data_IF_303110636161
#
_entry.id   IF_303110636161
#
_cell.length_a   1.000
_cell.length_b   1.000
_cell.length_c   1.000
_cell.angle_alpha   90.00
_cell.angle_beta   90.00
_cell.angle_gamma   90.00
#
_symmetry.space_group_name_H-M   'P 1'
#
loop_
_entity.id
_entity.type
_entity.pdbx_description
1 polymer ?
#
# COMPACT_ATOMS: atom_id res chain seq x y z
N UNK A 1 40.68 52.97 -48.75
CA UNK A 1 40.46 51.23 -48.24
C UNK A 1 39.54 51.25 -46.67
N UNK A 2 38.61 50.97 -46.24
CA UNK A 2 38.04 50.96 -45.19
C UNK A 2 37.16 49.81 -44.78
N UNK A 3 37.45 49.65 -44.15
CA UNK A 3 37.27 48.04 -43.60
C UNK A 3 35.82 48.58 -42.59
N UNK A 4 34.67 47.78 -43.09
CA UNK A 4 33.60 47.55 -42.05
C UNK A 4 33.58 46.51 -41.36
N UNK A 5 33.80 46.17 -40.12
CA UNK A 5 33.63 45.31 -39.08
C UNK A 5 32.20 45.25 -38.82
N UNK A 6 31.56 44.03 -39.42
CA UNK A 6 30.07 43.75 -38.82
C UNK A 6 30.25 42.85 -37.37
N UNK A 7 29.91 43.61 -36.45
CA UNK A 7 29.46 43.61 -34.87
C UNK A 7 28.11 42.51 -34.95
N UNK A 8 28.57 40.77 -35.30
CA UNK A 8 27.51 40.37 -34.65
C UNK A 8 26.78 39.78 -33.41
N UNK A 9 25.73 41.05 -33.07
CA UNK A 9 25.59 40.73 -32.19
C UNK A 9 24.17 38.78 -31.88
N UNK A 10 24.75 37.97 -31.16
CA UNK A 10 24.44 36.93 -30.82
C UNK A 10 23.81 37.43 -29.56
N UNK A 11 22.33 37.37 -29.69
CA UNK A 11 21.36 37.37 -29.15
C UNK A 11 21.19 35.76 -28.68
N UNK A 12 22.08 35.99 -27.05
CA UNK A 12 21.34 34.54 -26.35
C UNK A 12 20.07 34.70 -26.02
N UNK A 13 19.06 33.52 -26.62
CA UNK A 13 17.79 33.64 -25.55
C UNK A 13 18.17 32.78 -24.61
N UNK A 14 18.01 33.39 -23.65
CA UNK A 14 18.11 32.94 -22.36
C UNK A 14 16.40 32.11 -22.07
N UNK A 15 16.49 31.17 -22.67
CA UNK A 15 14.82 30.56 -21.97
C UNK A 15 15.58 29.86 -20.73
N UNK A 16 14.57 31.16 -20.08
CA UNK A 16 14.36 30.68 -18.36
C UNK A 16 13.66 29.60 -18.35
N UNK A 17 14.59 28.46 -17.58
CA UNK A 17 14.13 27.37 -17.17
C UNK A 17 13.29 28.16 -16.16
N UNK A 18 11.70 28.33 -16.58
CA UNK A 18 10.30 28.72 -15.05
C UNK A 18 10.72 27.00 -14.37
N UNK A 19 11.51 26.89 -13.26
CA UNK A 19 11.43 25.57 -12.65
C UNK A 19 9.78 25.76 -12.14
N UNK A 20 9.19 24.72 -12.97
CA UNK A 20 7.66 24.62 -12.51
C UNK A 20 7.19 24.50 -11.19
N UNK A 21 6.98 24.73 -10.47
CA UNK A 21 6.92 24.37 -9.24
C UNK A 21 6.00 22.64 -8.62
N UNK A 22 6.69 22.33 -8.03
CA UNK A 22 6.29 20.53 -7.58
C UNK A 22 4.90 20.69 -8.07
N UNK A 23 4.06 20.14 -8.47
CA UNK A 23 2.78 19.71 -8.48
C UNK A 23 1.78 19.38 -7.12
N UNK A 24 2.70 18.53 -6.26
CA UNK A 24 2.19 17.99 -5.15
C UNK A 24 2.22 19.27 -4.13
N UNK A 25 3.07 20.41 -4.11
CA UNK A 25 3.58 21.44 -3.11
C UNK A 25 2.20 22.56 -4.29
N UNK A 26 1.75 22.50 -5.01
CA UNK A 26 0.74 23.46 -5.51
C UNK A 26 -0.41 22.89 -5.34
N UNK A 27 -1.00 21.62 -5.38
CA UNK A 27 -2.33 21.04 -5.12
C UNK A 27 -2.52 21.43 -3.20
N UNK A 28 -1.17 21.49 -2.10
CA UNK A 28 -1.52 21.43 -1.32
C UNK A 28 -2.01 23.38 -0.81
N UNK A 29 -1.24 23.93 -1.63
CA UNK A 29 -1.20 25.42 -1.28
C UNK A 29 -2.87 26.00 -1.78
N UNK A 30 -3.73 25.42 -2.59
CA UNK A 30 -4.95 25.43 -2.74
C UNK A 30 -6.31 25.17 -1.54
N UNK A 31 -5.72 24.57 -0.43
CA UNK A 31 -6.57 24.41 0.30
C UNK A 31 -6.15 24.63 1.70
N UNK A 32 -6.66 25.28 2.51
CA UNK A 32 -6.18 26.09 3.68
C UNK A 32 -5.62 25.09 4.76
N UNK A 33 -6.50 23.94 4.71
CA UNK A 33 -6.26 23.00 5.50
C UNK A 33 -4.87 22.08 5.23
N UNK A 34 -5.08 21.99 3.95
CA UNK A 34 -3.74 21.41 2.91
C UNK A 34 -2.79 22.68 3.38
N UNK A 35 -2.56 23.33 3.04
CA UNK A 35 -1.39 24.38 3.81
C UNK A 35 -1.07 24.55 4.67
N UNK A 36 -1.81 24.29 5.99
CA UNK A 36 -1.44 24.19 7.34
C UNK A 36 -0.49 22.58 7.75
N UNK A 37 -1.28 22.09 7.21
CA UNK A 37 -0.09 20.77 7.00
C UNK A 37 1.35 20.66 6.22
N UNK A 38 0.72 21.22 5.34
CA UNK A 38 2.60 21.60 4.78
C UNK A 38 3.16 22.35 5.30
N UNK A 39 2.77 23.39 6.13
CA UNK A 39 3.98 24.60 7.25
C UNK A 39 4.20 23.14 8.37
N UNK A 40 3.29 22.46 8.64
CA UNK A 40 3.99 21.12 9.60
C UNK A 40 4.47 19.90 9.02
N UNK A 41 4.69 19.96 7.98
CA UNK A 41 5.20 18.80 6.94
C UNK A 41 6.05 18.05 7.56
N UNK A 42 6.95 18.55 8.85
CA UNK A 42 8.17 18.02 9.16
C UNK A 42 7.81 16.79 10.50
N UNK A 43 6.93 17.72 11.44
CA UNK A 43 6.22 17.27 12.35
C UNK A 43 5.19 15.66 11.97
N UNK A 44 4.22 15.76 10.47
CA UNK A 44 3.63 15.09 10.42
C UNK A 44 4.35 14.08 9.68
N UNK A 45 5.47 14.07 9.79
CA UNK A 45 6.28 12.91 8.55
C UNK A 45 6.11 12.46 7.22
N UNK A 46 5.53 14.05 6.17
CA UNK A 46 4.82 13.15 5.27
C UNK A 46 5.47 12.82 4.11
N UNK A 47 5.02 12.02 3.56
CA UNK A 47 6.03 11.54 2.29
C UNK A 47 5.01 11.66 1.35
N UNK A 48 4.85 11.91 0.09
CA UNK A 48 4.18 11.62 -0.66
C UNK A 48 4.92 11.47 -2.33
N UNK A 49 4.71 10.22 -2.98
CA UNK A 49 4.83 10.40 -4.54
C UNK A 49 3.96 10.22 -5.28
N UNK A 50 4.00 11.17 -6.08
CA UNK A 50 2.76 10.96 -7.28
C UNK A 50 3.36 10.85 -8.63
N UNK A 51 2.91 10.31 -9.57
CA UNK A 51 2.89 9.98 -10.70
C UNK A 51 1.26 10.50 -11.69
N UNK A 52 2.01 11.20 -12.42
CA UNK A 52 0.76 11.65 -13.95
C UNK A 52 0.84 10.85 -14.99
N UNK A 53 -0.06 10.49 -15.42
CA UNK A 53 -0.34 9.86 -16.62
C UNK A 53 -0.73 10.42 -17.54
N UNK A 54 -0.18 10.11 -18.95
CA UNK A 54 -0.86 10.88 -20.01
C UNK A 54 -0.60 9.44 -20.98
N UNK A 55 -1.48 9.84 -22.18
CA UNK A 55 -1.09 8.67 -23.40
C UNK A 55 -0.11 9.54 -24.66
N UNK A 56 0.74 8.44 -24.88
CA UNK A 56 1.22 8.69 -26.48
C UNK A 56 0.29 8.78 -27.29
N UNK A 57 0.44 8.84 -28.91
CA UNK A 57 -0.19 8.36 -30.07
C UNK A 57 -0.45 7.18 -30.33
N UNK A 58 -0.01 6.29 -29.68
CA UNK A 58 -0.55 5.01 -29.64
C UNK A 58 -1.10 3.97 -28.52
N UNK A 59 -1.21 5.34 -27.46
CA UNK A 59 -2.55 5.07 -26.52
C UNK A 59 -1.54 4.04 -25.13
N UNK A 60 -0.36 4.30 -25.49
CA UNK A 60 0.92 3.44 -24.13
C UNK A 60 0.87 4.81 -22.95
N UNK A 61 1.02 4.72 -21.77
CA UNK A 61 1.21 5.45 -20.12
C UNK A 61 2.39 5.99 -21.02
N UNK A 62 2.56 7.25 -20.28
CA UNK A 62 3.97 8.05 -20.26
C UNK A 62 3.82 8.73 -18.78
N UNK A 63 4.58 8.04 -17.99
CA UNK A 63 4.46 8.26 -16.55
C UNK A 63 5.29 9.61 -16.54
N UNK A 64 5.20 10.81 -15.23
CA UNK A 64 5.28 11.95 -15.13
C UNK A 64 5.77 11.49 -13.77
N UNK A 65 6.65 11.37 -13.18
CA UNK A 65 6.81 11.40 -11.54
C UNK A 65 7.48 12.28 -10.79
N UNK A 66 6.93 12.77 -9.47
CA UNK A 66 7.12 13.65 -8.76
C UNK A 66 7.06 13.24 -6.87
N UNK A 67 7.64 13.87 -6.60
CA UNK A 67 8.12 13.86 -5.09
C UNK A 67 8.07 14.89 -4.27
N UNK A 68 7.51 14.59 -2.94
CA UNK A 68 7.79 15.40 -2.21
C UNK A 68 7.88 14.58 -0.43
N UNK A 69 9.11 15.44 -0.21
CA UNK A 69 9.95 14.58 1.34
C UNK A 69 10.07 13.11 1.05
N UNK A 70 10.13 12.12 -0.09
CA UNK A 70 10.54 10.84 -0.15
C UNK A 70 11.88 10.93 0.39
N UNK A 71 12.15 9.70 0.93
CA UNK A 71 13.54 9.61 1.85
C UNK A 71 13.38 7.90 2.36
N UNK A 72 14.05 7.23 1.47
CA UNK A 72 13.91 5.61 1.67
C UNK A 72 14.84 5.44 2.98
N UNK A 73 15.71 5.89 3.47
CA UNK A 73 16.04 6.02 5.13
C UNK A 73 15.24 6.07 6.07
N UNK A 74 14.57 7.18 6.01
CA UNK A 74 13.23 7.41 6.59
C UNK A 74 11.99 6.47 6.70
N UNK A 75 12.11 5.79 7.99
CA UNK A 75 11.41 4.81 8.15
C UNK A 75 9.75 5.47 8.51
N UNK A 76 8.66 4.96 8.12
CA UNK A 76 7.28 4.92 8.69
C UNK A 76 6.88 3.07 8.72
N UNK A 77 5.32 3.26 9.50
CA UNK A 77 5.36 1.68 9.39
C UNK A 77 4.34 1.32 8.86
N UNK A 78 4.44 0.72 8.07
CA UNK A 78 3.57 0.12 6.06
C UNK A 78 2.39 -0.08 6.59
N UNK A 79 1.84 -0.32 7.59
CA UNK A 79 0.52 -0.93 8.85
C UNK A 79 0.12 -2.29 7.43
N UNK A 80 -1.20 -1.63 6.83
CA UNK A 80 -2.05 -2.94 6.08
C UNK A 80 -1.74 -2.66 4.62
N UNK A 81 -0.79 -1.09 4.08
CA UNK A 81 -0.41 -1.56 2.28
C UNK A 81 0.60 -2.27 2.67
N UNK A 82 0.85 -3.58 3.34
CA UNK A 82 2.18 -4.02 3.18
C UNK A 82 1.63 -5.49 2.56
N UNK A 83 -0.13 -5.55 3.01
CA UNK A 83 -0.98 -6.87 2.30
C UNK A 83 -1.20 -6.80 0.83
N UNK A 84 -0.75 -5.49 0.21
CA UNK A 84 -0.74 -5.98 -1.39
C UNK A 84 -0.01 -6.57 -2.06
N UNK A 85 1.39 -6.39 -1.59
CA UNK A 85 2.69 -7.41 -1.84
C UNK A 85 2.40 -9.08 -1.61
N UNK A 86 1.42 -9.39 -0.31
CA UNK A 86 1.08 -10.40 0.04
C UNK A 86 -0.19 -10.98 -0.52
N UNK A 87 -0.92 -10.14 -1.53
CA UNK A 87 -1.56 -10.91 -2.02
C UNK A 87 -1.30 -11.33 -3.27
N UNK A 88 -0.15 -10.18 -4.06
CA UNK A 88 0.32 -10.43 -5.29
C UNK A 88 1.03 -11.77 -5.00
N UNK A 89 2.19 -12.18 -4.31
CA UNK A 89 2.60 -13.28 -3.93
C UNK A 89 2.01 -14.19 -3.65
N UNK A 90 0.52 -14.08 -3.10
CA UNK A 90 -0.22 -15.97 -3.26
C UNK A 90 -0.42 -15.89 -3.98
N UNK A 91 -0.63 -15.05 -5.40
CA UNK A 91 -0.78 -15.68 -6.64
C UNK A 91 -0.01 -16.38 -7.16
N UNK A 92 1.08 -15.27 -7.23
CA UNK A 92 2.39 -15.85 -7.65
C UNK A 92 2.62 -17.28 -7.29
N UNK A 93 2.78 -18.02 -6.12
CA UNK A 93 3.05 -18.84 -5.42
C UNK A 93 1.57 -19.61 -5.66
N UNK A 94 0.68 -19.44 -6.15
CA UNK A 94 -0.24 -20.63 -6.52
C UNK A 94 0.14 -20.79 -8.24
N UNK A 95 0.72 -19.94 -9.05
CA UNK A 95 1.10 -20.31 -10.37
C UNK A 95 2.39 -20.97 -9.92
N UNK A 96 2.94 -20.59 -8.88
CA UNK A 96 4.45 -21.46 -8.54
C UNK A 96 4.13 -23.32 -8.61
N UNK A 97 2.37 -23.67 -7.59
CA UNK A 97 2.53 -24.60 -7.23
C UNK A 97 1.42 -25.81 -8.96
N UNK A 98 1.46 -24.57 -9.31
CA UNK A 98 0.62 -25.24 -10.71
C UNK A 98 1.32 -25.55 -11.61
N UNK A 99 2.70 -25.03 -11.59
CA UNK A 99 3.76 -25.67 -12.68
C UNK A 99 4.59 -26.98 -12.22
N UNK A 100 4.08 -27.52 -10.70
CA UNK A 100 4.65 -28.54 -10.24
C UNK A 100 3.40 -29.59 -10.47
N UNK A 101 2.48 -29.14 -11.14
CA UNK A 101 1.07 -30.43 -11.30
C UNK A 101 -0.05 -30.40 -10.23
N UNK A 102 -0.06 -28.96 -8.69
CA UNK A 102 -0.77 -29.16 -7.95
C UNK A 102 -2.09 -28.36 -8.60
N UNK A 103 -3.42 -29.22 -8.58
CA UNK A 103 -4.31 -28.32 -9.42
C UNK A 103 -5.14 -27.42 -8.13
N UNK A 104 -4.39 -26.41 -8.83
CA UNK A 104 -5.32 -24.94 -7.66
C UNK A 104 -5.31 -23.91 -8.59
N UNK A 105 -6.32 -23.17 -8.37
CA UNK A 105 -6.50 -21.64 -8.74
C UNK A 105 -6.86 -20.73 -7.16
N UNK A 106 -7.14 -19.85 -7.89
CA UNK A 106 -7.23 -18.43 -6.24
C UNK A 106 -9.12 -18.84 -5.84
N UNK A 107 -9.87 -19.24 -6.94
CA UNK A 107 -11.15 -20.05 -6.24
C UNK A 107 -11.39 -21.56 -6.02
N UNK A 108 -10.17 -22.08 -6.07
CA UNK A 108 -10.34 -23.56 -5.39
C UNK A 108 -10.67 -23.31 -3.62
N UNK A 109 -11.26 -24.45 -3.54
CA UNK A 109 -11.61 -24.41 -2.07
C UNK A 109 -10.39 -24.58 -1.36
N UNK A 110 -9.85 -24.31 -0.57
CA UNK A 110 -9.05 -25.12 0.52
C UNK A 110 -9.31 -25.23 1.96
N UNK A 111 -8.93 -26.11 2.91
CA UNK A 111 -8.96 -26.54 4.55
C UNK A 111 -7.92 -25.94 4.85
N UNK A 112 -8.71 -24.66 5.64
CA UNK A 112 -7.55 -23.80 6.71
C UNK A 112 -7.62 -24.25 7.84
N UNK A 113 -6.15 -24.93 8.84
CA UNK A 113 -6.68 -25.22 9.66
C UNK A 113 -5.87 -24.50 11.26
N UNK A 114 -6.54 -23.85 11.89
CA UNK A 114 -5.73 -23.15 12.87
C UNK A 114 -4.98 -24.08 14.18
N UNK A 115 -3.16 -24.02 14.34
CA UNK A 115 -2.93 -24.64 14.82
C UNK A 115 -2.18 -23.54 16.39
N UNK A 116 -2.26 -23.64 17.36
CA UNK A 116 -1.27 -23.06 18.85
C UNK A 116 -0.38 -23.61 18.89
N UNK A 117 1.05 -22.51 19.00
CA UNK A 117 2.29 -23.27 19.37
C UNK A 117 2.52 -24.03 19.92
N UNK A 118 1.71 -23.56 21.47
CA UNK A 118 2.42 -24.56 22.64
C UNK A 118 2.25 -26.26 22.86
N UNK A 119 0.60 -26.49 22.30
CA UNK A 119 0.17 -27.93 21.90
C UNK A 119 0.45 -28.62 19.92
N UNK A 120 0.43 -27.52 19.35
CA UNK A 120 0.21 -27.87 17.66
C UNK A 120 -1.04 -28.78 17.67
N UNK A 121 -2.25 -28.57 18.61
CA UNK A 121 -3.57 -29.59 18.38
C UNK A 121 -4.65 -28.42 17.05
N UNK A 122 -5.04 -28.70 16.27
CA UNK A 122 -6.15 -28.47 15.57
C UNK A 122 -7.04 -27.95 16.04
N UNK A 123 -7.42 -26.91 16.91
CA UNK A 123 -8.60 -25.97 17.22
C UNK A 123 -9.70 -26.39 16.28
N UNK A 124 -9.80 -26.07 15.21
CA UNK A 124 -10.82 -25.92 13.87
C UNK A 124 -10.81 -25.81 12.28
N UNK A 125 -11.10 -26.75 11.62
CA UNK A 125 -10.93 -26.86 10.47
C UNK A 125 -12.26 -26.00 9.77
N UNK A 126 -11.70 -25.32 8.49
CA UNK A 126 -12.99 -24.23 7.98
C UNK A 126 -12.37 -24.76 6.38
N UNK A 127 -12.95 -24.71 5.69
CA UNK A 127 -12.96 -24.55 4.37
C UNK A 127 -13.40 -23.30 3.45
N UNK A 128 -12.28 -22.62 2.82
CA UNK A 128 -12.73 -21.56 2.22
C UNK A 128 -12.07 -21.30 1.19
N UNK A 129 -11.29 -20.46 0.56
CA UNK A 129 -10.64 -20.23 -0.56
C UNK A 129 -9.50 -18.66 -0.45
N UNK A 130 -8.45 -18.81 -1.63
CA UNK A 130 -8.03 -17.68 -1.41
C UNK A 130 -8.59 -16.55 -2.53
N UNK A 131 -9.78 -16.65 -3.11
CA UNK A 131 -10.49 -15.44 -3.29
C UNK A 131 -11.18 -14.90 -2.21
N UNK A 132 -11.68 -15.65 -1.78
CA UNK A 132 -12.59 -14.90 -0.26
C UNK A 132 -11.36 -14.22 0.78
N UNK A 133 -10.42 -14.69 0.93
CA UNK A 133 -9.28 -14.42 2.07
C UNK A 133 -8.86 -12.76 0.97
N UNK A 134 -8.64 -12.76 -0.26
CA UNK A 134 -8.46 -11.56 -0.64
C UNK A 134 -9.17 -10.51 -0.61
N UNK A 135 -10.10 -11.24 -1.14
CA UNK A 135 -11.40 -10.42 -1.12
C UNK A 135 -11.53 -9.43 0.50
N UNK A 136 -11.52 -10.14 1.20
CA UNK A 136 -11.92 -9.87 2.92
C UNK A 136 -10.27 -9.08 3.21
N UNK A 137 -9.32 -9.15 2.64
CA UNK A 137 -8.11 -8.46 2.77
C UNK A 137 -8.30 -6.83 2.10
N UNK A 138 -8.56 -6.82 0.89
CA UNK A 138 -8.89 -5.68 -0.14
C UNK A 138 -10.01 -4.79 0.59
N UNK A 139 -11.49 -5.59 1.10
CA UNK A 139 -12.64 -4.66 1.26
C UNK A 139 -12.70 -4.34 3.04
N UNK A 140 -12.15 -5.03 3.56
CA UNK A 140 -11.93 -4.53 5.48
C UNK A 140 -10.62 -4.71 5.64
N UNK A 141 -9.54 -5.06 4.93
CA UNK A 141 -8.27 -5.12 5.66
C UNK A 141 -8.29 -5.99 6.56
N UNK A 142 -8.83 -6.98 6.44
CA UNK A 142 -9.00 -8.34 7.53
C UNK A 142 -7.92 -8.89 7.90
N UNK A 143 -7.01 -9.01 9.20
CA UNK A 143 -5.60 -9.11 9.81
C UNK A 143 -5.77 -10.68 9.51
N UNK A 144 -6.87 -11.89 10.29
CA UNK A 144 -7.08 -13.35 9.79
C UNK A 144 -6.95 -13.70 8.74
N UNK A 145 -7.35 -13.52 8.02
CA UNK A 145 -7.04 -13.67 6.30
C UNK A 145 -6.03 -12.89 5.89
N UNK A 146 -5.09 -12.02 5.94
CA UNK A 146 -4.02 -11.24 5.74
C UNK A 146 -2.84 -12.55 6.24
N UNK A 147 -2.78 -13.19 7.53
CA UNK A 147 -2.44 -13.95 8.33
C UNK A 147 -2.63 -15.64 7.70
N UNK A 148 -3.55 -15.69 7.27
CA UNK A 148 -3.10 -17.37 6.75
C UNK A 148 -2.98 -17.08 5.05
N UNK A 149 -2.50 -15.99 4.43
CA UNK A 149 -1.71 -15.67 3.53
C UNK A 149 -0.24 -15.73 3.81
N UNK A 150 -0.17 -14.82 4.81
CA UNK A 150 1.17 -15.23 5.56
C UNK A 150 1.94 -16.17 5.59
N UNK A 151 1.29 -17.15 6.17
CA UNK A 151 1.59 -18.56 6.31
C UNK A 151 1.23 -19.19 5.37
N UNK A 152 0.20 -19.22 4.09
CA UNK A 152 0.48 -19.66 2.87
C UNK A 152 1.97 -19.52 2.39
N UNK A 153 1.91 -17.85 1.94
CA UNK A 153 3.22 -17.85 1.31
C UNK A 153 4.95 -17.90 2.12
N UNK A 154 4.70 -18.24 2.99
CA UNK A 154 6.30 -17.74 4.18
C UNK A 154 6.62 -16.62 3.91
N UNK A 155 7.42 -16.47 5.45
CA UNK A 155 7.99 -14.82 5.07
C UNK A 155 9.29 -15.03 4.19
N UNK A 156 9.97 -16.40 4.12
CA UNK A 156 11.73 -16.22 3.44
C UNK A 156 10.79 -16.07 1.76
N UNK A 157 9.76 -16.70 1.42
CA UNK A 157 9.24 -16.52 0.34
C UNK A 157 9.02 -14.91 -0.15
N UNK A 158 8.79 -14.40 0.70
CA UNK A 158 8.06 -12.81 0.51
C UNK A 158 9.07 -12.10 0.52
N UNK A 159 10.54 -12.29 1.71
CA UNK A 159 11.39 -11.45 1.45
C UNK A 159 12.36 -11.90 0.19
N UNK A 160 12.18 -13.37 -0.21
CA UNK A 160 12.96 -13.11 -0.93
C UNK A 160 12.77 -12.76 -2.68
N UNK A 161 11.73 -13.05 -2.60
CA UNK A 161 11.04 -12.61 -4.10
C UNK A 161 10.66 -11.07 -3.80
N UNK A 162 10.50 -10.01 -2.66
CA UNK A 162 10.30 -8.91 -2.74
C UNK A 162 12.21 -8.26 -3.18
N UNK A 163 13.08 -9.26 -2.77
CA UNK A 163 14.79 -8.71 -3.01
C UNK A 163 15.08 -8.97 -4.61
N UNK A 164 14.65 -9.96 -5.08
CA UNK A 164 14.60 -10.27 -6.74
C UNK A 164 14.02 -9.66 -7.40
N UNK A 165 12.61 -8.91 -7.21
CA UNK A 165 11.69 -8.20 -7.80
C UNK A 165 12.69 -6.75 -7.95
N UNK A 166 13.18 -6.30 -6.74
CA UNK A 166 14.37 -5.02 -7.00
C UNK A 166 13.71 -4.19 -5.79
N UNK A 167 12.38 -4.46 -4.96
CA UNK A 167 12.38 -3.96 -3.57
C UNK A 167 12.77 -4.25 -2.71
N UNK A 168 14.42 -3.68 -2.45
CA UNK A 168 14.92 -3.55 -0.96
C UNK A 168 14.79 -3.47 0.43
N UNK A 169 13.94 -2.09 0.34
CA UNK A 169 12.91 -1.74 1.54
C UNK A 169 11.73 -2.17 1.62
N UNK A 170 11.01 -3.25 1.12
CA UNK A 170 9.99 -3.97 1.35
C UNK A 170 10.55 -5.34 1.99
N UNK A 171 10.06 -5.50 3.33
CA UNK A 171 10.23 -7.04 3.81
C UNK A 171 8.99 -7.01 5.36
N UNK A 172 8.99 -8.46 5.20
CA UNK A 172 7.93 -8.92 6.03
C UNK A 172 8.39 -9.47 7.33
N UNK A 173 8.54 -9.05 8.47
CA UNK A 173 8.85 -9.34 9.70
C UNK A 173 7.95 -10.12 11.01
N UNK A 174 6.47 -9.87 10.81
CA UNK A 174 5.25 -10.08 11.15
C UNK A 174 4.57 -10.70 10.71
N UNK A 175 3.36 -10.81 11.12
CA UNK A 175 2.10 -11.59 10.92
C UNK A 175 1.32 -9.52 11.66
N UNK A 176 0.29 -9.60 11.63
CA UNK A 176 -0.82 -8.59 12.21
C UNK A 176 -1.76 -9.78 13.35
N UNK A 177 -1.48 -9.06 14.59
CA UNK A 177 -1.75 -9.93 15.64
C UNK A 177 -2.77 -8.82 16.33
N UNK A 178 -3.90 -8.78 16.59
CA UNK A 178 -4.74 -8.08 17.88
C UNK A 178 -4.71 -8.18 19.08
N UNK A 179 -3.89 -9.86 19.02
CA UNK A 179 -3.90 -9.96 20.42
C UNK A 179 -2.33 -10.55 20.44
N UNK A 180 -1.11 -10.02 21.12
CA UNK A 180 -0.05 -10.00 20.93
C UNK A 180 0.42 -11.69 22.52
N UNK A 181 -0.42 -12.46 22.66
CA UNK A 181 -0.42 -13.22 23.64
C UNK A 181 -0.64 -15.01 22.77
N UNK A 182 -1.47 -14.51 21.61
CA UNK A 182 -1.70 -15.89 20.81
C UNK A 182 -1.07 -15.75 19.42
N UNK A 183 -0.22 -17.01 19.57
CA UNK A 183 0.69 -17.14 17.69
C UNK A 183 -0.32 -18.24 17.15
N UNK A 184 -1.02 -17.79 16.44
CA UNK A 184 -2.06 -18.94 15.60
C UNK A 184 -1.50 -19.16 14.28
N UNK A 185 -1.03 -20.12 14.00
CA UNK A 185 -0.38 -20.71 12.82
C UNK A 185 -1.55 -21.10 11.76
N UNK A 186 -1.54 -21.01 10.67
CA UNK A 186 -2.24 -21.44 9.78
C UNK A 186 -1.24 -22.74 9.38
N UNK A 187 -2.31 -24.31 8.92
CA UNK A 187 -1.90 -25.17 7.96
C UNK A 187 -3.15 -24.57 7.01
N UNK A 188 -2.42 -25.13 5.59
CA UNK A 188 -3.53 -24.73 4.31
C UNK A 188 -3.29 -26.25 3.64
N UNK A 189 -4.18 -26.70 3.19
CA UNK A 189 -4.33 -27.79 2.51
C UNK A 189 -5.29 -27.59 0.98
N UNK A 190 -5.07 -28.42 -0.03
CA UNK A 190 -5.93 -28.81 -1.05
C UNK A 190 -6.81 -29.68 -0.40
N UNK A 191 -8.57 -29.79 -1.04
CA UNK A 191 -9.39 -30.46 -0.83
C UNK A 191 -8.98 -32.04 -0.92
N UNK A 192 -7.94 -32.35 -1.52
CA UNK A 192 -7.28 -33.85 -1.33
C UNK A 192 -6.22 -33.69 -0.37
N UNK A 193 -6.33 -33.08 0.43
CA UNK A 193 -5.68 -33.07 1.71
C UNK A 193 -4.14 -32.98 1.44
N UNK A 194 -3.60 -31.97 0.04
CA UNK A 194 -2.33 -32.11 0.46
C UNK A 194 -1.85 -30.53 0.87
N UNK A 195 -0.70 -30.89 1.57
CA UNK A 195 -0.35 -29.64 2.62
C UNK A 195 0.26 -28.76 1.22
N UNK A 196 0.06 -27.68 1.26
CA UNK A 196 0.44 -26.49 0.63
C UNK A 196 0.74 -24.86 1.66
N UNK A 197 1.11 -24.76 2.42
CA UNK A 197 1.46 -24.23 3.38
C UNK A 197 2.89 -23.98 3.41
N UNK A 198 3.63 -23.25 3.58
CA UNK A 198 4.70 -22.87 4.25
C UNK A 198 4.85 -23.70 5.45
N UNK A 199 6.06 -24.65 5.34
CA UNK A 199 7.01 -25.05 7.03
C UNK A 199 8.61 -23.70 7.24
N UNK A 200 8.24 -22.70 7.00
CA UNK A 200 9.71 -22.09 6.87
C UNK A 200 9.65 -21.61 8.04
N UNK A 201 10.55 -21.79 8.68
CA UNK A 201 11.22 -20.45 9.90
C UNK A 201 11.36 -19.69 9.72
N UNK A 202 10.86 -18.57 10.35
CA UNK A 202 10.79 -17.21 10.29
C UNK A 202 11.57 -16.60 10.12
N UNK A 203 12.54 -15.86 9.43
CA UNK A 203 14.07 -15.06 9.74
C UNK A 203 13.93 -13.60 9.88
N UNK A 204 13.35 -13.00 11.15
CA UNK A 204 13.35 -11.21 11.15
C UNK A 204 14.76 -10.88 10.70
N UNK A 205 14.51 -9.76 9.75
CA UNK A 205 15.37 -8.87 8.89
C UNK A 205 15.38 -7.48 10.01
N UNK A 206 16.51 -7.66 10.45
CA UNK A 206 16.32 -6.26 11.23
C UNK A 206 16.84 -4.91 10.33
N UNK A 207 16.11 -3.54 10.01
CA UNK A 207 16.24 -2.54 9.81
C UNK A 207 18.28 -2.05 9.58
N UNK A 208 18.28 -1.79 8.72
CA UNK A 208 19.75 -1.26 8.69
C UNK A 208 20.21 -0.27 9.42
N UNK A 209 21.77 -0.19 9.87
CA UNK A 209 22.03 1.11 10.66
C UNK A 209 21.93 2.48 9.94
N UNK A 210 21.68 2.49 8.60
CA UNK A 210 21.29 3.85 8.25
C UNK A 210 20.34 4.34 7.90
N UNK A 211 19.23 3.69 9.01
CA UNK A 211 17.76 3.93 8.64
C UNK A 211 17.31 4.84 10.06
N UNK A 212 16.80 5.74 9.57
CA UNK A 212 16.31 7.14 10.44
C UNK A 212 14.85 6.69 10.90
N UNK A 213 14.71 7.20 12.07
CA UNK A 213 13.33 7.16 13.09
C UNK A 213 12.75 5.94 13.49
N UNK A 214 13.77 5.42 13.42
CA UNK A 214 13.10 3.83 13.75
C UNK A 214 12.34 3.84 15.33
N UNK A 215 12.64 4.88 16.46
CA UNK A 215 12.47 5.21 17.56
C UNK A 215 11.15 6.41 17.70
N UNK A 216 10.46 5.86 17.42
CA UNK A 216 8.76 7.13 17.65
C UNK A 216 8.23 6.57 18.99
N UNK A 217 7.83 8.12 19.28
CA UNK A 217 6.87 8.45 20.56
C UNK A 217 7.72 8.92 21.90
N UNK A 218 7.19 9.52 22.73
CA UNK A 218 7.60 8.95 24.19
C UNK A 218 7.79 8.53 25.08
N UNK A 219 6.04 7.83 24.95
CA UNK A 219 6.24 6.52 25.55
C UNK A 219 5.46 5.56 24.93
N UNK A 220 4.99 4.51 25.22
CA UNK A 220 4.13 3.43 24.86
C UNK A 220 3.15 2.90 25.82
N UNK A 221 1.92 2.28 25.08
CA UNK A 221 0.97 1.30 25.77
C UNK A 221 1.18 0.29 25.96
N UNK A 222 1.81 -0.68 27.55
CA UNK A 222 1.63 -2.20 27.29
C UNK A 222 1.33 -2.85 28.28
N UNK A 223 0.99 -3.42 28.25
CA UNK A 223 0.47 -4.61 29.70
C UNK A 223 -0.90 -3.49 30.52
N UNK A 224 -1.79 -2.58 29.77
CA UNK A 224 -2.98 -1.76 30.56
C UNK A 224 -2.49 -0.45 30.85
N UNK A 225 -1.22 -0.13 30.79
CA UNK A 225 -0.30 1.15 31.40
C UNK A 225 0.72 1.86 30.12
N UNK A 226 0.49 3.17 30.53
CA UNK A 226 1.81 4.00 29.81
C UNK A 226 2.92 3.93 30.26
N UNK A 227 3.82 3.20 29.48
CA UNK A 227 5.45 2.96 30.06
C UNK A 227 6.30 4.17 29.19
N UNK A 228 7.10 4.77 30.20
CA UNK A 228 8.17 5.89 29.47
C UNK A 228 9.07 5.02 28.37
N UNK A 229 9.35 6.07 27.27
CA UNK A 229 10.29 5.67 26.36
C UNK A 229 9.93 5.08 25.13
N UNK A 230 10.62 5.54 23.66
CA UNK A 230 9.76 5.64 22.73
C UNK A 230 9.48 3.99 22.22
N UNK A 231 8.61 3.74 21.18
CA UNK A 231 8.54 2.30 20.61
C UNK A 231 10.22 2.19 19.85
N UNK A 232 10.58 0.91 19.54
CA UNK A 232 11.28 0.65 18.45
C UNK A 232 10.89 -0.03 17.38
N UNK A 233 11.12 0.32 16.21
CA UNK A 233 10.16 -0.12 15.44
C UNK A 233 11.47 -0.76 14.48
N UNK A 234 12.44 -1.34 14.70
CA UNK A 234 14.10 -1.66 13.99
C UNK A 234 13.26 -3.44 13.38
N UNK A 235 12.70 -4.49 14.35
CA UNK A 235 12.18 -5.15 13.90
C UNK A 235 10.70 -5.40 13.24
N UNK A 236 10.48 -4.65 12.88
CA UNK A 236 8.68 -4.08 12.57
C UNK A 236 8.84 -4.31 10.92
N UNK A 237 7.80 -5.02 10.02
CA UNK A 237 7.51 -4.88 8.76
C UNK A 237 8.40 -3.48 8.34
N UNK A 238 8.41 -3.28 7.59
CA UNK A 238 9.22 -2.11 6.43
C UNK A 238 8.33 -2.41 4.73
N UNK A 239 7.97 -0.70 4.41
CA UNK A 239 8.34 -0.91 3.27
C UNK A 239 8.54 0.72 2.45
N UNK A 240 8.87 1.53 1.75
CA UNK A 240 9.48 2.68 1.19
C UNK A 240 7.94 3.07 0.21
N UNK A 241 7.42 4.67 0.38
CA UNK A 241 6.58 5.03 -0.51
C UNK A 241 7.14 4.81 -2.37
N UNK A 242 8.47 4.54 -2.17
CA UNK A 242 8.87 4.36 -4.13
C UNK A 242 8.56 2.83 -3.96
N UNK A 243 9.36 2.16 -3.24
CA UNK A 243 8.73 0.70 -3.54
C UNK A 243 6.63 0.12 -3.42
N UNK A 244 6.22 0.98 -2.92
CA UNK A 244 4.47 0.84 -2.57
C UNK A 244 4.64 0.89 -3.95
N UNK A 245 4.55 2.57 -4.72
CA UNK A 245 4.11 2.68 -6.09
C UNK A 245 4.57 1.96 -7.23
N UNK A 246 5.91 1.49 -6.85
CA UNK A 246 6.18 0.88 -7.93
C UNK A 246 5.22 -1.05 -8.01
N UNK A 247 5.37 -1.28 -6.36
CA UNK A 247 5.04 -2.54 -6.91
C UNK A 247 3.09 -2.51 -7.65
N UNK A 248 2.73 -1.21 -6.99
CA UNK A 248 1.14 -1.16 -7.65
C UNK A 248 1.38 -0.63 -9.38
N UNK A 249 2.11 0.13 -9.95
CA UNK A 249 2.68 0.51 -11.53
C UNK A 249 2.46 -0.97 -11.88
N UNK A 250 3.55 -1.86 -11.46
CA UNK A 250 3.77 -3.31 -12.85
C UNK A 250 2.31 -4.04 -12.34
N UNK A 251 1.38 -4.05 -11.11
CA UNK A 251 0.05 -4.53 -11.07
C UNK A 251 -0.38 -3.17 -12.09
N UNK A 252 -0.73 -2.60 -12.36
CA UNK A 252 -1.40 -1.64 -13.26
C UNK A 252 -0.91 -1.86 -14.72
N UNK A 253 0.16 -1.58 -14.71
CA UNK A 253 0.72 -1.75 -15.84
C UNK A 253 1.90 -3.11 -16.25
N UNK A 254 1.60 -3.88 -16.37
CA UNK A 254 2.86 -5.10 -16.50
C UNK A 254 3.35 -4.72 -17.45
N UNK A 255 2.94 -4.67 -18.78
CA UNK A 255 3.36 -4.68 -19.70
C UNK A 255 4.31 -3.70 -20.25
N UNK A 256 4.54 -2.65 -19.35
CA UNK A 256 5.76 -1.66 -19.26
C UNK A 256 6.85 -2.04 -18.44
N UNK A 257 7.31 -2.80 -18.38
CA UNK A 257 8.46 -3.49 -16.97
C UNK A 257 8.91 -4.99 -17.78
N UNK A 258 10.16 -4.74 -17.14
CA UNK A 258 11.17 -6.07 -17.90
C UNK A 258 10.70 -7.22 -16.98
N UNK A 259 10.30 -8.30 -17.62
CA UNK A 259 9.68 -9.37 -17.38
C UNK A 259 10.23 -10.14 -16.06
N UNK A 260 11.46 -9.95 -15.78
CA UNK A 260 12.97 -10.51 -14.21
C UNK A 260 12.29 -9.12 -13.43
N UNK A 261 11.77 -8.20 -13.47
CA UNK A 261 11.04 -7.48 -12.01
C UNK A 261 9.77 -7.07 -12.12
N UNK A 262 8.65 -7.99 -12.89
CA UNK A 262 7.42 -8.77 -13.03
C UNK A 262 7.45 -9.47 -11.92
N UNK A 263 6.32 -10.39 -11.64
CA UNK A 263 5.80 -11.30 -10.63
C UNK A 263 5.34 -12.35 -11.28
N UNK A 264 4.92 -13.48 -11.19
CA UNK A 264 4.78 -14.84 -12.38
C UNK A 264 3.36 -15.02 -11.87
N UNK A 265 2.79 -13.91 -12.37
CA UNK A 265 1.60 -13.24 -13.04
C UNK A 265 0.77 -13.95 -13.84
N UNK A 266 -0.44 -14.32 -14.28
CA UNK A 266 -0.88 -14.56 -15.89
C UNK A 266 -1.88 -12.98 -15.89
N UNK A 267 -2.57 -13.09 -17.38
CA UNK A 267 -3.61 -12.02 -17.36
C UNK A 267 -4.54 -11.89 -16.28
N UNK A 268 -5.15 -13.19 -16.19
CA UNK A 268 -6.46 -13.21 -15.11
C UNK A 268 -6.16 -12.76 -13.71
N UNK A 269 -4.77 -13.06 -13.20
CA UNK A 269 -4.67 -12.62 -11.77
C UNK A 269 -4.44 -11.34 -11.65
N UNK A 270 -4.15 -10.61 -13.05
CA UNK A 270 -4.15 -8.92 -12.98
C UNK A 270 -5.39 -8.27 -13.08
N UNK A 271 -6.16 -9.01 -14.16
CA UNK A 271 -7.34 -9.06 -14.23
C UNK A 271 -8.63 -9.09 -12.77
N UNK A 272 -7.62 -10.23 -11.83
CA UNK A 272 -8.12 -10.60 -10.40
C UNK A 272 -8.06 -9.24 -9.72
N UNK A 273 -6.27 -9.15 -9.42
CA UNK A 273 -5.73 -7.44 -8.41
C UNK A 273 -6.93 -6.66 -9.08
N UNK A 274 -7.07 -6.02 -9.92
CA UNK A 274 -7.43 -5.26 -10.27
C UNK A 274 -8.94 -4.88 -9.78
N UNK A 275 -9.62 -6.02 -9.92
CA UNK A 275 -10.98 -6.15 -9.93
C UNK A 275 -11.27 -5.82 -8.25
N UNK A 276 -10.21 -6.81 -7.19
CA UNK A 276 -10.48 -6.59 -5.91
C UNK A 276 -10.40 -5.29 -5.55
N UNK A 277 -9.01 -4.51 -5.70
CA UNK A 277 -8.34 -3.89 -5.46
C UNK A 277 -9.52 -2.20 -5.71
N UNK A 278 -9.92 -2.24 -6.94
CA UNK A 278 -11.40 -1.10 -6.88
C UNK A 278 -12.35 -1.13 -6.77
N UNK A 279 -12.82 -2.17 -5.18
CA UNK A 279 -13.97 -2.81 -4.62
C UNK A 279 -14.30 -1.55 -3.37
N UNK A 280 -15.61 -1.38 -3.37
CA UNK A 280 -16.20 -0.57 -2.45
C UNK A 280 -16.30 -1.81 -1.36
N UNK A 281 -16.61 -1.55 -0.16
CA UNK A 281 -17.24 -2.38 0.84
C UNK A 281 -18.91 -3.27 0.25
N UNK A 282 -19.35 -2.35 -0.43
CA UNK A 282 -20.63 -2.59 -0.54
C UNK A 282 -20.87 -3.44 -1.48
N UNK A 283 -20.32 -3.88 -2.00
CA UNK A 283 -19.20 -4.06 -3.62
C UNK A 283 -19.39 -5.90 -3.31
N UNK A 284 -19.10 -6.39 -2.22
CA UNK A 284 -18.65 -7.22 -1.79
C UNK A 284 -19.26 -8.60 -1.92
N UNK A 285 -18.65 -9.62 -2.16
CA UNK A 285 -20.03 -11.14 -2.43
C UNK A 285 -20.20 -11.59 -1.58
N UNK A 286 -21.63 -11.55 -1.35
CA UNK A 286 -22.62 -12.26 -0.96
C UNK A 286 -23.19 -11.42 0.87
N UNK A 287 -23.06 -10.01 0.30
CA UNK A 287 -23.69 -8.59 1.91
C UNK A 287 -22.56 -9.45 2.75
N UNK A 288 -21.87 -9.72 3.12
CA UNK A 288 -20.95 -9.82 4.38
C UNK A 288 -20.86 -9.10 5.34
N UNK A 289 -20.26 -7.85 4.03
CA UNK A 289 -19.97 -6.32 4.93
C UNK A 289 -20.93 -5.21 4.79
N UNK A 290 -22.04 -5.57 4.12
CA UNK A 290 -23.11 -4.28 3.99
C UNK A 290 -23.68 -4.17 5.51
N UNK A 291 -23.82 -5.28 5.99
CA UNK A 291 -24.80 -5.07 7.11
C UNK A 291 -24.25 -4.45 8.37
N UNK A 292 -22.83 -4.64 8.62
CA UNK A 292 -21.67 -4.28 9.79
C UNK A 292 -21.56 -2.15 9.27
N UNK A 293 -22.27 -1.49 9.94
CA UNK A 293 -21.92 0.19 10.37
C UNK A 293 -20.59 0.56 10.16
N UNK A 294 -19.97 -0.25 10.66
CA UNK A 294 -18.64 0.18 10.83
C UNK A 294 -17.58 0.42 9.30
N UNK A 295 -18.47 -0.85 8.42
CA UNK A 295 -17.82 -1.01 6.76
C UNK A 295 -18.23 0.00 6.01
N UNK A 296 -18.61 1.16 6.20
CA UNK A 296 -19.47 2.89 4.92
C UNK A 296 -18.50 2.10 3.88
N UNK A 297 -19.09 2.92 2.84
CA UNK A 297 -18.73 2.94 1.29
C UNK A 297 -17.31 2.67 1.08
N UNK A 298 -16.52 4.39 1.57
CA UNK A 298 -15.19 4.51 1.19
C UNK A 298 -14.52 4.14 2.56
N UNK A 299 -15.09 2.80 3.69
CA UNK A 299 -13.94 2.76 4.87
C UNK A 299 -12.85 1.93 3.72
N UNK A 300 -12.29 1.22 2.57
CA UNK A 300 -11.46 1.06 2.20
C UNK A 300 -10.39 1.90 1.28
N UNK A 301 -10.99 3.10 1.26
CA UNK A 301 -10.27 4.59 0.32
C UNK A 301 -10.37 5.83 0.84
N UNK A 302 -9.03 5.89 1.53
CA UNK A 302 -8.81 7.26 1.89
C UNK A 302 -8.22 8.54 0.74
N UNK A 303 -7.92 8.23 -0.15
CA UNK A 303 -7.45 9.00 -1.45
C UNK A 303 -9.46 9.11 -2.17
N UNK A 304 -9.66 10.23 -2.52
CA UNK A 304 -10.94 10.83 -3.21
C UNK A 304 -11.88 11.08 -2.39
N UNK A 305 -11.76 9.66 -1.44
CA UNK A 305 -13.54 9.30 -0.71
C UNK A 305 -13.21 8.75 0.53
N UNK A 306 -12.06 9.04 1.09
CA UNK A 306 -12.22 9.25 2.58
C UNK A 306 -13.28 9.77 3.70
N UNK A 307 -13.49 11.04 3.35
CA UNK A 307 -14.66 11.71 4.23
C UNK A 307 -16.04 11.01 3.82
N UNK A 308 -16.54 10.46 2.83
CA UNK A 308 -17.25 10.05 2.56
C UNK A 308 -17.81 8.71 3.58
N UNK A 309 -18.94 9.15 3.46
CA UNK A 309 -19.62 7.92 4.23
C UNK A 309 -20.30 7.00 3.07
N UNK A 310 -20.65 7.09 2.35
CA UNK A 310 -21.80 7.10 1.03
C UNK A 310 -20.45 7.38 -0.31
N UNK A 311 -20.47 6.68 -0.74
CA UNK A 311 -19.76 7.13 -2.35
C UNK A 311 -20.82 7.44 -3.34
N UNK A 312 -20.89 9.05 -3.88
CA UNK A 312 -21.88 9.16 -4.95
C UNK A 312 -21.07 9.34 -6.32
N UNK A 313 -19.95 9.64 -6.44
CA UNK A 313 -19.17 9.54 -8.10
C UNK A 313 -18.67 8.09 -8.23
N UNK A 314 -19.29 7.46 -8.45
CA UNK A 314 -18.80 5.64 -8.87
C UNK A 314 -17.64 5.85 -10.43
N UNK A 315 -17.85 6.77 -11.41
CA UNK A 315 -17.00 6.78 -12.05
C UNK A 315 -15.49 7.07 -11.81
N UNK A 316 -15.16 7.48 -11.20
CA UNK A 316 -13.95 7.66 -9.92
C UNK A 316 -13.66 6.60 -9.16
N UNK A 317 -12.84 6.02 -9.43
CA UNK A 317 -11.94 3.93 -9.24
C UNK A 317 -10.69 4.12 -8.57
N UNK A 318 -10.63 3.86 -7.61
CA UNK A 318 -9.53 4.23 -6.53
C UNK A 318 -9.02 2.84 -6.57
N UNK A 319 -8.01 1.66 -6.97
CA UNK A 319 -7.77 0.87 -7.06
C UNK A 319 -6.02 1.17 -5.87
N UNK A 320 -6.99 0.29 -4.75
CA UNK A 320 -5.41 0.57 -3.50
C UNK A 320 -5.85 -0.18 -2.57
N UNK A 321 -4.59 -0.34 -1.74
CA UNK A 321 -4.67 -0.66 -0.41
C UNK A 321 -4.06 0.32 0.54
N UNK A 322 -5.02 0.81 1.79
CA UNK A 322 -4.87 1.65 2.92
C UNK A 322 -4.23 0.83 3.82
N UNK A 323 -3.74 1.99 4.97
CA UNK A 323 -2.65 1.01 5.86
C UNK A 323 -2.99 2.32 7.49
N UNK A 324 -3.25 1.70 8.37
CA UNK A 324 -3.48 2.63 9.55
C UNK A 324 -3.08 1.96 10.83
N UNK A 325 -1.93 2.09 11.84
CA UNK A 325 -1.33 1.90 12.73
C UNK A 325 -0.58 2.58 13.54
N UNK A 326 -0.02 2.86 14.83
CA UNK A 326 0.66 3.46 15.58
C UNK A 326 0.76 4.69 15.00
N UNK A 327 -0.47 5.82 14.72
CA UNK A 327 -0.27 6.42 14.10
C UNK A 327 0.07 7.02 12.65
N UNK A 328 0.47 5.95 12.15
CA UNK A 328 0.43 6.53 10.50
C UNK A 328 -0.39 5.99 9.72
N UNK A 329 -1.16 6.71 8.81
CA UNK A 329 -2.12 6.51 8.14
C UNK A 329 -1.41 6.44 6.15
N UNK A 330 -1.75 5.68 5.66
CA UNK A 330 -1.11 5.63 4.21
C UNK A 330 -2.35 5.03 3.28
N UNK A 331 -2.58 5.58 2.26
CA UNK A 331 -2.47 5.00 1.00
C UNK A 331 -1.68 5.06 -0.34
N UNK A 332 -2.23 3.80 -0.76
CA UNK A 332 -0.98 3.60 -1.85
C UNK A 332 -2.42 3.44 -3.44
N UNK A 333 -2.39 3.83 -4.22
CA UNK A 333 -3.35 4.16 -5.02
C UNK A 333 -2.89 4.76 -6.57
N UNK A 334 -3.31 3.58 -7.63
CA UNK A 334 -4.09 4.39 -9.17
C UNK A 334 -5.70 4.54 -9.17
N UNK A 335 -5.48 5.79 -9.15
CA UNK A 335 -7.01 6.58 -9.12
C UNK A 335 -7.10 6.94 -10.93
N UNK A 336 -8.39 6.43 -11.29
CA UNK A 336 -8.76 6.38 -12.71
C UNK A 336 -10.58 7.22 -12.56
N UNK A 337 -10.51 8.10 -13.48
CA UNK A 337 -11.67 8.53 -13.56
C UNK A 337 -12.49 7.88 -15.23
N UNK A 338 -13.34 7.32 -15.65
CA UNK A 338 -13.94 6.53 -16.35
C UNK A 338 -14.44 7.85 -17.57
N UNK A 339 -15.23 8.89 -16.80
CA UNK A 339 -15.55 9.34 -17.80
C UNK A 339 -14.68 10.78 -18.56
N UNK A 340 -14.11 11.09 -17.78
CA UNK A 340 -13.15 12.31 -18.43
C UNK A 340 -11.91 11.94 -18.57
N UNK A 341 -10.99 10.57 -18.20
CA UNK A 341 -10.24 10.01 -18.31
C UNK A 341 -9.14 10.08 -17.60
N UNK A 342 -8.50 11.06 -16.58
CA UNK A 342 -8.27 11.46 -15.62
C UNK A 342 -7.81 9.95 -15.21
N UNK A 343 -6.16 9.94 -15.24
CA UNK A 343 -5.58 8.77 -14.34
C UNK A 343 -4.04 9.04 -13.90
N UNK A 344 -4.15 8.51 -12.53
CA UNK A 344 -2.71 8.80 -11.81
C UNK A 344 -2.25 7.75 -11.04
N UNK A 345 -1.21 8.10 -10.42
CA UNK A 345 -0.61 6.98 -8.89
C UNK A 345 -0.13 8.61 -8.10
N UNK A 346 -0.61 7.92 -6.96
CA UNK A 346 -0.07 8.75 -5.45
C UNK A 346 -0.25 7.65 -4.15
N UNK A 347 0.40 7.86 -3.76
CA UNK A 347 0.88 7.09 -2.45
C UNK A 347 1.35 8.11 -1.67
N UNK A 348 0.71 7.76 -0.60
CA UNK A 348 1.41 9.55 0.62
C UNK A 348 1.12 8.78 2.16
N UNK A 349 1.71 8.77 2.87
CA UNK A 349 1.97 8.69 4.39
C UNK A 349 1.50 9.89 5.11
N UNK A 350 1.09 9.93 6.16
CA UNK A 350 1.22 10.90 7.27
C UNK A 350 1.27 10.51 8.45
N UNK A 351 2.14 10.60 9.33
CA UNK A 351 2.46 10.90 11.12
C UNK A 351 1.01 11.86 11.80
N UNK A 352 0.22 11.14 12.43
CA UNK A 352 -0.70 11.72 13.50
C UNK A 352 -0.43 11.19 15.07
N UNK A 353 0.39 11.80 16.12
CA UNK A 353 0.45 11.43 17.28
C UNK A 353 0.97 12.01 18.44
N UNK A 354 -0.13 13.41 18.26
CA UNK A 354 -0.18 14.27 19.10
C UNK A 354 0.42 13.97 20.58
N UNK A 355 -0.07 13.05 20.78
CA UNK A 355 0.35 12.59 22.60
C UNK A 355 1.06 11.90 22.86
N UNK A 356 2.22 11.24 21.90
CA UNK A 356 3.23 10.97 21.85
C UNK A 356 3.13 9.61 22.60
N UNK A 357 2.40 8.86 22.68
CA UNK A 357 2.04 7.47 23.11
C UNK A 357 1.76 6.98 21.77
N UNK A 358 2.52 5.86 21.78
CA UNK A 358 2.42 4.76 20.81
C UNK A 358 1.49 2.99 21.24
N UNK A 359 0.69 2.94 20.48
CA UNK A 359 -0.38 1.75 21.05
C UNK A 359 -1.12 1.49 22.19
N UNK A 360 -1.63 3.39 22.06
CA UNK A 360 -2.81 2.98 23.30
C UNK A 360 -3.79 3.62 22.42
N UNK A 361 -3.75 3.34 20.90
CA UNK A 361 -4.96 3.36 20.33
C UNK A 361 -5.45 4.88 19.79
N UNK A 362 -5.08 6.42 20.69
CA UNK A 362 -5.31 7.56 20.52
C UNK A 362 -4.69 8.08 19.37
N UNK A 363 -5.27 8.71 18.60
CA UNK A 363 -4.58 9.07 17.27
C UNK A 363 -5.42 9.68 16.61
N UNK A 364 -4.80 10.97 16.02
CA UNK A 364 -5.58 12.34 15.01
C UNK A 364 -6.16 11.72 13.77
N UNK A 365 -6.34 10.31 13.47
CA UNK A 365 -6.57 9.37 12.16
C UNK A 365 -7.66 10.22 11.51
N UNK A 366 -9.12 10.67 12.28
CA UNK A 366 -10.42 11.32 11.56
C UNK A 366 -10.43 12.65 11.30
N UNK A 367 -9.76 13.03 12.17
CA UNK A 367 -9.45 15.15 12.27
C UNK A 367 -8.30 15.46 11.41
N UNK A 368 -7.25 14.06 11.15
CA UNK A 368 -5.88 15.06 10.48
C UNK A 368 -5.60 14.09 9.20
N UNK A 369 -5.54 12.82 9.55
CA UNK A 369 -4.84 11.67 8.80
C UNK A 369 -5.63 11.53 7.25
N UNK A 370 -6.81 11.53 7.61
CA UNK A 370 -7.84 10.67 6.79
C UNK A 370 -8.51 11.91 5.96
N UNK A 371 -8.91 13.27 6.58
CA UNK A 371 -8.93 14.31 5.68
C UNK A 371 -7.54 14.96 5.06
N UNK A 372 -6.28 14.86 5.42
CA UNK A 372 -5.43 15.36 4.44
C UNK A 372 -4.76 14.22 3.12
N UNK A 373 -5.38 12.93 3.24
CA UNK A 373 -5.15 12.20 2.08
C UNK A 373 -6.31 12.12 1.17
N UNK A 374 -7.50 12.48 1.56
CA UNK A 374 -8.73 12.64 0.50
C UNK A 374 -8.33 13.74 0.15
N UNK A 375 -8.38 15.24 0.70
CA UNK A 375 -8.22 16.90 0.46
C UNK A 375 -6.83 16.73 -1.11
N UNK A 376 -5.85 16.03 -0.27
CA UNK A 376 -5.06 15.86 -1.28
C UNK A 376 -5.25 15.51 -2.53
N UNK A 377 -5.32 14.29 -2.94
CA UNK A 377 -5.87 13.41 -3.59
C UNK A 377 -7.18 13.77 -4.61
N UNK A 378 -7.84 14.97 -3.89
CA UNK A 378 -9.20 15.37 -4.71
C UNK A 378 -8.80 16.97 -5.11
N UNK A 379 -7.88 17.33 -4.76
CA UNK A 379 -6.65 18.39 -5.49
C UNK A 379 -5.70 18.30 -6.50
N UNK A 380 -5.21 17.42 -6.35
CA UNK A 380 -4.87 16.50 -7.02
C UNK A 380 -5.38 16.36 -8.52
N UNK A 381 -6.60 15.62 -8.78
CA UNK A 381 -7.05 15.42 -9.34
C UNK A 381 -8.41 16.77 -10.25
N UNK A 382 -8.30 17.34 -9.28
CA UNK A 382 -8.80 19.09 -10.14
C UNK A 382 -8.00 19.82 -10.78
N UNK A 383 -6.57 19.99 -10.70
CA UNK A 383 -5.85 20.24 -11.58
C UNK A 383 -5.37 19.39 -12.68
N UNK A 384 -5.88 18.50 -12.78
CA UNK A 384 -5.77 17.22 -14.01
C UNK A 384 -7.40 17.24 -14.88
N UNK A 385 -8.15 17.57 -14.31
CA UNK A 385 -9.40 17.80 -14.71
C UNK A 385 -9.63 19.37 -15.60
N UNK A 386 -8.95 20.56 -15.13
CA UNK A 386 -8.87 21.96 -15.54
C UNK A 386 -8.34 21.45 -17.01
#
# INVERSE_FOLDING_TARGET
>A
MRQLSLCILSLFLLQGCFLRENPIKASMKNDDFLLEILKNKDEYEIQIAYTEITRDKEGKPVFREFEFQVDEEIYFYPASTIKLPIIVLTLDKINDLRSTGIDITPKSKIIVSSTHDENNQIQKDSITSFQNLIADVFLVSDNTASNILIDFIGHNYFNTKMVQAGFKHTYLNHKFNPDPYVNINWKIKTLKNELISSNENQITITADQKTLRLKKGKNRFQNGEVVPGAFDFSRKNRSSITDMQNILKRIIFPLEFDKDKTFNLNVEDYDFLRYWMSRFTYEDIGDKFKTEKKYFDSYNKFFIHGEDTIVRDKNIRVYNKIGQAYGTSIDNAYIKNYQDGVEFFLTATIYTNKNKTINDNVYEYNQIAIPFLSKLSQSIYSRLSE
#
